data_IF_392481879863
#
_entry.id   IF_392481879863
#
_cell.length_a   1.000
_cell.length_b   1.000
_cell.length_c   1.000
_cell.angle_alpha   90.00
_cell.angle_beta   90.00
_cell.angle_gamma   90.00
#
_symmetry.space_group_name_H-M   'P 1'
#
loop_
_entity.id
_entity.type
_entity.pdbx_description
1 polymer ?
#
# COMPACT_ATOMS: atom_id res chain seq x y z
N UNK A 1 -12.03 -3.17 18.33
CA UNK A 1 -10.57 -2.95 18.23
C UNK A 1 -10.07 -3.42 16.66
N UNK A 2 -9.66 -2.18 16.07
CA UNK A 2 -9.38 -2.22 14.72
C UNK A 2 -7.99 -3.08 14.77
N UNK A 3 -7.39 -3.93 14.60
CA UNK A 3 -5.65 -4.79 15.20
C UNK A 3 -5.37 -3.93 13.67
N UNK A 4 -4.10 -3.14 14.40
CA UNK A 4 -3.04 -3.24 13.19
C UNK A 4 -2.32 -4.53 13.13
N UNK A 5 -1.66 -3.96 11.70
CA UNK A 5 -1.19 -5.34 10.80
C UNK A 5 0.08 -4.22 9.95
N UNK A 6 1.29 -5.54 9.64
CA UNK A 6 2.39 -4.79 8.96
C UNK A 6 2.62 -5.85 7.79
N UNK A 7 2.21 -5.25 6.72
CA UNK A 7 2.70 -5.73 5.08
C UNK A 7 3.81 -5.36 4.55
N UNK A 8 4.68 -5.98 4.41
CA UNK A 8 5.49 -5.62 2.99
C UNK A 8 5.78 -6.10 1.47
N UNK A 9 5.88 -5.11 0.70
CA UNK A 9 5.84 -5.49 -0.34
C UNK A 9 7.04 -4.36 -1.63
N UNK A 10 6.41 -5.33 -2.82
CA UNK A 10 6.97 -3.86 -3.79
C UNK A 10 6.10 -2.83 -4.70
N UNK A 11 5.67 -1.42 -4.77
CA UNK A 11 5.20 -0.72 -5.28
C UNK A 11 5.29 -0.94 -6.59
N UNK A 12 4.18 -2.07 -7.32
CA UNK A 12 4.07 -2.00 -8.53
C UNK A 12 3.26 -0.95 -9.18
N UNK A 13 2.24 0.15 -9.23
CA UNK A 13 1.80 0.94 -9.52
C UNK A 13 1.13 1.62 -8.37
N UNK A 14 1.13 3.22 -9.35
CA UNK A 14 0.20 4.38 -8.34
C UNK A 14 -1.39 4.36 -9.43
N UNK A 15 -2.32 4.08 -8.94
CA UNK A 15 -3.42 4.22 -9.70
C UNK A 15 -4.57 5.71 -9.59
N UNK A 16 -3.58 6.15 -8.55
CA UNK A 16 -4.43 7.85 -7.96
C UNK A 16 -3.51 8.67 -7.20
N UNK A 17 -2.86 9.44 -7.32
CA UNK A 17 -1.99 10.15 -6.46
C UNK A 17 -3.17 11.30 -6.53
N UNK A 18 -2.91 11.86 -5.04
CA UNK A 18 -3.70 13.59 -4.87
C UNK A 18 -2.20 14.15 -4.03
N UNK A 19 -2.18 15.09 -4.88
CA UNK A 19 -0.96 15.99 -4.27
C UNK A 19 -0.68 16.98 -3.33
N UNK A 20 -2.03 17.11 -2.93
CA UNK A 20 -2.83 18.27 -2.05
C UNK A 20 -2.75 17.88 -0.82
N UNK A 21 -3.39 16.41 -0.59
CA UNK A 21 -3.27 15.80 0.38
C UNK A 21 -2.57 14.34 0.22
N UNK A 22 -1.89 14.09 0.02
CA UNK A 22 -1.03 12.57 -0.41
C UNK A 22 -1.79 12.04 -0.34
N UNK A 23 -2.94 11.88 -0.46
CA UNK A 23 -3.85 10.59 -0.49
C UNK A 23 -3.56 9.43 -1.72
N UNK A 24 -3.35 8.58 -1.72
CA UNK A 24 -2.13 7.49 -3.20
C UNK A 24 -3.65 5.91 -2.62
N UNK A 25 -3.77 6.02 -3.83
CA UNK A 25 -4.08 4.38 -4.35
C UNK A 25 -3.11 3.61 -5.03
N UNK A 26 -2.75 3.05 -4.07
CA UNK A 26 -1.72 1.80 -5.16
C UNK A 26 -1.81 0.83 -4.92
N UNK A 27 -1.09 -0.14 -6.00
CA UNK A 27 -1.16 -1.44 -6.15
C UNK A 27 0.17 -1.74 -6.04
N UNK A 28 -0.08 -3.33 -4.73
CA UNK A 28 2.00 -3.92 -4.61
C UNK A 28 1.58 -5.03 -4.50
N UNK A 29 2.79 -5.24 -5.11
CA UNK A 29 2.92 -6.87 -5.07
C UNK A 29 3.24 -7.35 -3.50
N UNK A 30 2.85 -8.20 -2.92
CA UNK A 30 3.40 -8.75 -1.55
C UNK A 30 4.03 -10.30 -2.03
N UNK A 31 4.35 -10.58 -2.65
CA UNK A 31 5.22 -11.75 -3.06
C UNK A 31 4.20 -12.81 -2.67
N UNK A 32 2.84 -13.01 -1.98
CA UNK A 32 2.04 -13.89 -2.27
C UNK A 32 0.98 -13.83 -3.27
N UNK A 33 0.38 -14.88 -3.53
CA UNK A 33 -0.17 -14.76 -4.86
C UNK A 33 0.26 -14.82 -6.36
N UNK A 34 -0.28 -15.89 -7.22
CA UNK A 34 0.36 -16.00 -8.61
C UNK A 34 0.57 -15.00 -9.47
N UNK A 35 1.00 -13.49 -8.58
CA UNK A 35 1.07 -11.88 -9.53
C UNK A 35 -0.22 -11.17 -8.88
N UNK A 36 -1.11 -11.38 -8.02
CA UNK A 36 -2.40 -10.61 -7.66
C UNK A 36 -1.63 -9.95 -6.99
N UNK A 37 -1.47 -8.43 -7.22
CA UNK A 37 -1.49 -7.50 -6.70
C UNK A 37 -2.19 -7.09 -5.93
N UNK A 38 -2.59 -6.28 -4.68
CA UNK A 38 -2.62 -6.00 -3.79
C UNK A 38 -3.29 -4.46 -3.74
N UNK A 39 -4.96 -4.40 -3.31
CA UNK A 39 -4.71 -2.63 -3.11
C UNK A 39 -4.40 -2.10 -1.96
N UNK A 40 -3.47 -0.99 -1.98
CA UNK A 40 -3.26 -0.46 -0.52
C UNK A 40 -3.64 1.46 -1.02
N UNK A 41 -3.70 2.01 0.18
CA UNK A 41 -4.61 3.17 0.07
C UNK A 41 -3.60 3.60 1.52
N UNK A 42 -3.73 5.17 1.13
CA UNK A 42 -3.30 6.11 2.18
C UNK A 42 -2.17 7.02 1.94
N UNK A 43 -1.64 7.92 2.71
CA UNK A 43 -0.39 8.50 2.59
C UNK A 43 0.87 8.25 1.93
N UNK A 44 1.19 8.09 0.97
CA UNK A 44 2.42 7.68 0.37
C UNK A 44 3.17 8.26 -0.12
N UNK A 45 3.49 9.69 0.64
CA UNK A 45 3.74 10.75 -0.12
C UNK A 45 5.42 10.45 -0.35
N UNK A 46 5.88 10.23 -1.50
CA UNK A 46 7.39 10.29 -1.75
C UNK A 46 7.76 9.14 -2.04
N UNK A 47 6.88 8.12 -1.90
CA UNK A 47 7.38 6.57 -2.47
C UNK A 47 7.11 6.59 -4.09
N UNK A 48 8.06 5.72 -4.26
CA UNK A 48 7.80 5.26 -5.77
C UNK A 48 7.88 4.25 -6.54
N UNK A 49 7.40 4.05 -7.86
CA UNK A 49 7.41 2.55 -7.99
C UNK A 49 8.57 1.56 -8.51
N UNK A 50 8.57 0.65 -7.79
CA UNK A 50 10.03 0.18 -7.79
C UNK A 50 10.48 -0.16 -6.60
N UNK A 51 9.98 0.73 -5.33
CA UNK A 51 10.01 0.59 -4.19
C UNK A 51 10.07 -0.32 -3.14
N UNK A 52 10.50 -1.10 -2.68
CA UNK A 52 9.83 -2.00 -0.98
C UNK A 52 9.70 -1.55 -0.06
N UNK A 53 8.35 -1.52 0.42
CA UNK A 53 7.43 -0.90 0.93
C UNK A 53 7.68 -1.38 2.75
N UNK A 54 7.36 -1.19 3.35
CA UNK A 54 7.14 -2.02 4.80
C UNK A 54 6.04 -0.77 5.12
N UNK A 55 4.64 -1.47 5.29
CA UNK A 55 3.57 -0.48 5.36
C UNK A 55 3.10 -1.25 6.48
N UNK A 56 2.18 -0.16 7.38
CA UNK A 56 1.48 -0.46 8.78
C UNK A 56 0.09 0.24 8.59
N UNK A 57 -0.54 -0.18 9.04
CA UNK A 57 -2.09 -0.24 8.78
C UNK A 57 -3.04 -1.23 8.58
N UNK A 58 -4.64 -1.12 8.10
CA UNK A 58 -5.39 -2.06 8.75
C UNK A 58 -6.01 -1.99 7.37
N UNK A 59 -6.62 -3.37 7.68
CA UNK A 59 -7.35 -4.00 6.79
C UNK A 59 -8.31 -3.27 6.64
N UNK A 60 -9.09 -3.10 5.36
CA UNK A 60 -10.64 -2.67 5.31
C UNK A 60 -10.85 -3.59 3.95
N UNK A 61 -12.54 -3.28 4.11
CA UNK A 61 -13.37 -2.90 2.31
C UNK A 61 -14.49 -1.96 2.06
N UNK A 62 -13.93 -1.54 0.42
CA UNK A 62 -14.89 -0.36 -0.06
C UNK A 62 -15.79 -1.45 -0.68
N UNK A 63 -17.29 -1.20 -0.18
CA UNK A 63 -18.32 -1.71 -1.20
C UNK A 63 -17.95 -1.96 -2.31
N UNK A 64 -17.57 -0.69 -3.64
CA UNK A 64 -17.48 -1.05 -4.53
C UNK A 64 -15.96 -1.59 -5.25
N UNK A 65 -15.16 -1.46 -4.53
CA UNK A 65 -13.33 -2.04 -4.72
C UNK A 65 -12.91 -3.00 -4.00
N UNK A 66 -13.37 -3.48 -3.25
CA UNK A 66 -13.34 -4.84 -2.51
C UNK A 66 -12.45 -4.65 -1.24
N UNK A 67 -11.19 -5.81 -1.30
CA UNK A 67 -10.92 -5.26 0.04
C UNK A 67 -9.28 -4.53 -0.34
N UNK A 68 -9.14 -3.44 0.63
CA UNK A 68 -7.69 -3.03 0.98
C UNK A 68 -6.82 -2.80 2.25
N UNK A 69 -6.03 -2.03 1.71
CA UNK A 69 -4.80 -2.32 2.89
C UNK A 69 -4.95 -0.83 3.23
N UNK A 70 -5.37 -0.37 4.23
CA UNK A 70 -4.84 1.62 4.76
C UNK A 70 -4.28 1.41 5.44
N UNK A 71 -2.74 2.33 5.37
CA UNK A 71 -1.83 2.70 5.45
C UNK A 71 -1.61 3.84 6.32
N UNK A 72 -1.28 3.66 7.25
CA UNK A 72 -1.17 4.55 8.27
C UNK A 72 0.54 5.28 8.35
N UNK A 73 1.50 4.40 8.38
CA UNK A 73 2.98 4.87 8.36
C UNK A 73 3.25 3.72 7.48
N UNK A 74 4.28 4.13 6.71
CA UNK A 74 4.97 3.43 5.87
C UNK A 74 6.52 3.82 6.34
N UNK A 75 7.52 2.40 5.57
CA UNK A 75 9.09 3.28 5.57
C UNK A 75 9.62 2.20 4.30
N UNK A 76 10.73 3.27 3.39
CA UNK A 76 11.49 2.18 2.56
C UNK A 76 12.63 1.61 3.09
N UNK A 77 12.32 -0.13 2.15
CA UNK A 77 13.34 -0.94 2.37
C UNK A 77 14.34 -1.33 1.72
N UNK A 78 15.41 -0.62 1.89
CA UNK A 78 16.70 -0.36 1.35
C UNK A 78 17.18 -1.80 0.96
N UNK A 79 17.69 -1.94 -0.36
CA UNK A 79 17.83 -3.60 -0.43
C UNK A 79 19.33 -3.70 0.57
N UNK A 80 19.89 -5.07 0.78
CA UNK A 80 21.10 -4.79 1.87
C UNK A 80 22.44 -4.87 0.95
#
# INVERSE_FOLDING_TARGET
MSNMAVLEGVLERITYANEENGYTVARVDTGRGAGDLLTVVGALLGAQVGESLRMEGRWGSHSQYGKQFTVENYTTVLPA
#
